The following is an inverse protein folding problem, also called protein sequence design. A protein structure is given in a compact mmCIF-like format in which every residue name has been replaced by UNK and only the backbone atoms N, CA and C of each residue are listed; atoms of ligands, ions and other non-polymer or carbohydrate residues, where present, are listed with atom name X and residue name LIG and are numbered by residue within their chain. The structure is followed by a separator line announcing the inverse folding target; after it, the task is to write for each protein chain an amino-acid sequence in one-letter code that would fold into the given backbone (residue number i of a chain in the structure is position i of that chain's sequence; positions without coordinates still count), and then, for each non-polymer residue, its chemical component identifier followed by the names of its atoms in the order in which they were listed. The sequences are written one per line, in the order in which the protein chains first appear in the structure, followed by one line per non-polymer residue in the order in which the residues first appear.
data_IF_972521040774
#
_entry.id   IF_972521040774
#
_cell.length_a   1.000
_cell.length_b   1.000
_cell.length_c   1.000
_cell.angle_alpha   90.00
_cell.angle_beta   90.00
_cell.angle_gamma   90.00
#
_symmetry.space_group_name_H-M   'P 1'
#
loop_
_entity.id
_entity.type
_entity.pdbx_description
1 polymer ?
#
# COMPACT_ATOMS: atom_id res chain seq x y z
N UNK A 1 2.86 24.42 24.28
CA UNK A 1 3.40 23.90 23.48
C UNK A 1 1.65 23.81 22.52
N UNK A 2 1.21 24.13 21.23
CA UNK A 2 0.01 24.33 20.78
C UNK A 2 -0.02 23.10 19.99
N UNK A 3 -0.92 21.84 20.73
CA UNK A 3 -1.70 21.05 19.91
C UNK A 3 -2.39 21.57 19.02
N UNK A 4 -2.03 21.95 17.86
CA UNK A 4 -2.68 22.20 16.78
C UNK A 4 -4.37 20.97 15.74
N UNK A 5 -4.90 21.05 16.63
CA UNK A 5 -6.16 19.88 16.14
C UNK A 5 -6.13 19.58 14.73
N UNK A 6 -6.16 18.53 14.34
CA UNK A 6 -6.14 18.52 13.03
C UNK A 6 -7.12 18.76 11.68
N UNK A 7 -7.59 19.28 10.85
CA UNK A 7 -8.54 20.30 10.41
C UNK A 7 -9.48 18.77 9.65
N UNK A 8 -10.90 18.70 10.13
CA UNK A 8 -11.77 17.64 9.92
C UNK A 8 -11.34 17.06 8.24
N UNK A 9 -10.93 17.61 7.51
CA UNK A 9 -10.84 17.06 6.38
C UNK A 9 -9.31 16.56 6.04
N UNK A 10 -8.48 16.48 7.17
CA UNK A 10 -7.65 15.58 7.04
C UNK A 10 -7.66 14.59 8.02
N UNK A 11 -8.82 14.46 8.78
CA UNK A 11 -8.97 13.06 9.27
C UNK A 11 -9.72 12.10 8.22
N UNK A 12 -10.80 12.76 7.94
CA UNK A 12 -11.45 11.69 6.47
C UNK A 12 -10.60 11.22 6.02
N UNK A 13 -9.67 12.22 5.47
CA UNK A 13 -8.40 11.60 3.98
C UNK A 13 -7.69 10.59 4.81
N UNK A 14 -7.36 10.23 5.72
CA UNK A 14 -6.65 9.72 6.83
C UNK A 14 -7.02 8.31 7.43
N UNK A 15 -8.44 8.29 7.35
CA UNK A 15 -9.73 7.25 7.34
C UNK A 15 -9.84 6.30 5.78
N UNK A 16 -10.15 7.29 4.60
CA UNK A 16 -10.40 6.57 3.65
C UNK A 16 -9.50 6.01 2.96
N UNK A 17 -7.88 7.07 3.10
CA UNK A 17 -6.35 6.00 3.11
C UNK A 17 -6.64 4.62 3.54
N UNK A 18 -6.68 4.43 5.10
CA UNK A 18 -6.65 3.43 5.81
C UNK A 18 -7.60 2.01 5.46
N UNK A 19 -8.90 2.72 4.97
CA UNK A 19 -9.98 1.79 4.09
C UNK A 19 -9.86 0.82 3.02
N UNK A 20 -9.05 1.81 2.33
CA UNK A 20 -8.60 1.43 1.11
C UNK A 20 -7.22 0.45 0.72
N UNK A 21 -6.21 1.12 1.90
CA UNK A 21 -5.26 0.21 2.23
C UNK A 21 -5.61 -1.48 2.50
N UNK A 22 -6.47 -1.23 3.55
CA UNK A 22 -6.89 -2.61 4.08
C UNK A 22 -7.62 -2.95 3.24
N UNK A 23 -8.21 -2.67 2.37
CA UNK A 23 -9.08 -3.45 0.79
C UNK A 23 -8.31 -3.44 0.12
N UNK A 24 -6.80 -3.12 -0.42
CA UNK A 24 -5.68 -3.64 -1.53
C UNK A 24 -4.96 -4.53 -0.64
N UNK A 25 -5.19 -5.17 0.69
CA UNK A 25 -4.32 -5.64 1.66
C UNK A 25 -5.38 -7.07 1.07
N UNK A 26 -6.30 -7.11 1.92
CA UNK A 26 -7.75 -8.19 1.17
C UNK A 26 -7.76 -8.31 -0.62
N UNK A 27 -7.74 -7.76 -1.41
CA UNK A 27 -7.98 -8.20 -2.28
C UNK A 27 -6.31 -8.67 -3.08
N UNK A 28 -5.13 -8.54 -2.84
CA UNK A 28 -4.14 -8.88 -2.54
C UNK A 28 -3.66 -10.35 -2.20
N UNK A 29 -4.00 -10.25 -1.31
CA UNK A 29 -4.22 -11.67 -0.59
C UNK A 29 -5.62 -12.30 -1.30
N UNK A 30 -6.19 -12.10 -2.27
CA UNK A 30 -7.21 -13.56 -2.46
C UNK A 30 -6.69 -13.60 -3.88
N UNK A 31 -5.50 -12.16 -4.63
CA UNK A 31 -4.92 -12.65 -5.63
C UNK A 31 -3.92 -13.84 -6.18
N UNK A 32 -3.15 -13.19 -4.72
CA UNK A 32 -1.57 -14.09 -4.67
C UNK A 32 -1.80 -14.53 -3.03
N UNK A 33 -1.00 -15.66 -3.28
CA UNK A 33 -0.18 -16.89 -1.78
C UNK A 33 0.33 -15.82 -1.55
N UNK A 34 1.52 -15.47 -2.03
CA UNK A 34 2.59 -14.79 -1.46
C UNK A 34 2.90 -13.28 -2.17
N UNK A 35 3.60 -12.45 -1.94
CA UNK A 35 4.04 -10.98 -2.06
C UNK A 35 4.28 -10.91 -3.08
N UNK A 36 4.15 -10.50 -4.06
CA UNK A 36 4.58 -10.45 -5.69
C UNK A 36 6.09 -9.92 -5.53
N UNK A 37 6.52 -9.05 -4.40
CA UNK A 37 7.38 -8.10 -4.21
C UNK A 37 8.49 -8.90 -3.01
N UNK A 38 8.32 -10.04 -2.96
CA UNK A 38 9.30 -10.68 -2.07
C UNK A 38 9.51 -11.81 -3.31
N UNK A 39 10.93 -12.07 -3.16
CA UNK A 39 11.90 -13.09 -4.09
C UNK A 39 12.16 -14.60 -3.02
N UNK A 40 11.61 -15.39 -3.31
CA UNK A 40 11.67 -16.43 -2.66
C UNK A 40 13.43 -16.75 -2.79
N UNK A 41 13.92 -16.68 -3.48
CA UNK A 41 15.44 -17.60 -3.82
C UNK A 41 16.28 -16.98 -2.83
N UNK A 42 16.33 -15.24 -2.57
CA UNK A 42 17.15 -14.70 -1.81
C UNK A 42 16.38 -14.02 -0.46
N UNK A 43 15.61 -14.33 -0.24
CA UNK A 43 14.51 -13.83 0.53
C UNK A 43 14.64 -12.21 0.44
N UNK A 44 14.17 -11.63 -0.09
CA UNK A 44 14.50 -10.12 -0.45
C UNK A 44 13.11 -9.38 -1.14
N UNK A 45 12.91 -8.25 -0.22
CA UNK A 45 11.82 -7.41 -0.34
C UNK A 45 12.33 -6.57 -1.13
N UNK A 46 11.74 -6.59 -3.01
CA UNK A 46 11.56 -5.43 -3.94
C UNK A 46 11.25 -4.24 -3.26
N UNK A 47 10.17 -3.76 -2.30
CA UNK A 47 10.11 -2.42 -2.20
C UNK A 47 11.13 -1.92 -1.42
N UNK A 48 11.79 -2.74 -0.49
CA UNK A 48 12.69 -2.36 0.07
C UNK A 48 14.54 -2.46 -0.38
N UNK A 49 14.90 -2.15 -1.79
CA UNK A 49 16.01 -2.31 -2.01
C UNK A 49 16.46 -3.85 -2.47
N UNK A 50 15.82 -4.99 -1.89
CA UNK A 50 16.26 -5.76 -2.31
C UNK A 50 16.98 -6.65 -0.27
N UNK A 51 16.45 -5.43 0.89
CA UNK A 51 16.53 -5.64 2.13
C UNK A 51 15.89 -7.20 2.54
N UNK A 52 16.74 -7.54 3.66
CA UNK A 52 15.64 -9.09 3.56
C UNK A 52 13.95 -8.72 4.28
N UNK A 53 13.36 -9.77 3.91
CA UNK A 53 11.91 -9.25 3.96
C UNK A 53 11.42 -10.29 5.41
N UNK A 54 11.38 -9.63 6.85
CA UNK A 54 10.92 -10.00 8.24
C UNK A 54 9.84 -11.23 7.85
N UNK A 55 9.01 -10.35 6.76
CA UNK A 55 7.56 -11.32 6.82
C UNK A 55 7.64 -12.57 5.66
N UNK A 56 8.82 -13.22 5.62
CA UNK A 56 9.05 -14.26 4.83
C UNK A 56 7.58 -14.15 3.79
N UNK A 57 7.21 -12.87 2.80
CA UNK A 57 6.86 -12.98 1.89
C UNK A 57 5.14 -12.48 2.08
N UNK A 58 4.93 -13.00 3.49
CA UNK A 58 3.23 -12.44 3.44
C UNK A 58 3.05 -10.81 3.56
N UNK A 59 1.79 -10.52 3.35
CA UNK A 59 1.08 -9.32 3.25
C UNK A 59 0.58 -8.95 5.14
N UNK A 60 0.59 -9.87 5.35
CA UNK A 60 -0.10 -9.83 7.13
C UNK A 60 0.78 -8.42 7.55
N UNK A 61 0.10 -7.05 8.09
CA UNK A 61 0.94 -6.29 8.84
C UNK A 61 2.42 -6.38 8.42
N UNK A 62 3.11 -6.15 7.35
CA UNK A 62 3.83 -5.54 6.55
C UNK A 62 4.03 -4.31 6.51
N UNK A 63 4.49 -3.88 6.99
CA UNK A 63 4.94 -2.16 7.23
C UNK A 63 5.12 -1.56 5.68
N UNK A 64 6.11 -2.56 5.16
CA UNK A 64 6.54 -2.00 3.95
C UNK A 64 5.54 -1.92 2.82
N UNK A 65 4.99 -2.77 2.81
CA UNK A 65 3.53 -3.13 1.77
C UNK A 65 2.53 -2.05 2.07
N UNK A 66 2.10 -1.57 3.15
CA UNK A 66 1.53 -0.66 3.50
C UNK A 66 1.79 0.57 3.37
N UNK A 67 3.33 1.51 3.93
CA UNK A 67 3.55 2.23 3.37
C UNK A 67 3.81 2.39 1.52
N UNK A 68 4.31 1.01 0.94
CA UNK A 68 3.89 1.25 -0.59
C UNK A 68 2.56 1.75 -1.10
N UNK A 69 1.86 0.97 -0.34
CA UNK A 69 0.03 1.64 -1.07
C UNK A 69 -0.42 2.84 -0.24
N UNK A 70 0.45 3.15 1.07
CA UNK A 70 0.03 4.41 1.02
C UNK A 70 0.32 5.53 0.01
N UNK A 71 2.11 5.41 -0.61
CA UNK A 71 2.46 6.22 -1.42
C UNK A 71 1.63 6.42 -2.88
N UNK A 72 1.27 5.21 -3.15
CA UNK A 72 0.09 4.87 -4.57
C UNK A 72 -1.34 5.80 -3.92
N UNK A 73 -2.03 5.72 -3.00
CA UNK A 73 -2.75 5.99 -2.61
C UNK A 73 -3.03 7.80 -2.56
N UNK A 74 -1.79 8.15 -2.42
CA UNK A 74 -1.36 9.84 -2.27
C UNK A 74 -1.52 9.97 -4.22
N UNK A 75 -0.79 9.42 -4.76
CA UNK A 75 0.10 9.26 -6.14
C UNK A 75 -1.50 9.46 -6.96
N UNK A 76 -2.39 8.40 -6.56
CA UNK A 76 -3.66 8.16 -7.27
C UNK A 76 -4.54 9.41 -7.29
N UNK A 77 -4.64 9.85 -6.20
CA UNK A 77 -5.54 10.87 -5.29
C UNK A 77 -5.14 12.21 -5.67
N UNK A 78 -3.91 12.53 -5.99
CA UNK A 78 -3.19 13.63 -6.26
C UNK A 78 -3.49 14.10 -8.22
N UNK A 79 -3.32 12.94 -8.83
CA UNK A 79 -3.32 12.77 -9.87
C UNK A 79 -5.06 12.72 -10.96
N UNK A 80 -5.83 13.35 -9.26
CA UNK A 80 -7.04 13.10 -9.67
C UNK A 80 -8.02 11.99 -10.51
N UNK A 81 -6.83 10.93 -10.20
CA UNK A 81 -7.78 9.83 -10.82
C UNK A 81 -8.69 8.45 -9.99
N UNK A 82 -9.92 8.12 -10.51
CA UNK A 82 -10.60 7.13 -9.74
C UNK A 82 -9.24 6.39 -8.92
N UNK A 83 -9.92 5.86 -7.57
CA UNK A 83 -9.08 4.87 -6.63
C UNK A 83 -9.80 3.51 -6.91
N UNK A 84 -8.61 2.74 -7.42
CA UNK A 84 -9.00 1.70 -7.72
C UNK A 84 -9.63 0.26 -6.70
N UNK A 85 -10.56 -0.71 -7.09
CA UNK A 85 -11.14 -1.71 -6.33
C UNK A 85 -10.28 -2.60 -5.75
N UNK A 86 -9.26 -3.32 -6.86
CA UNK A 86 -8.59 -4.07 -6.77
C UNK A 86 -7.12 -4.05 -6.86
N UNK A 87 -5.98 -4.85 -6.45
CA UNK A 87 -4.94 -4.75 -6.25
C UNK A 87 -4.26 -4.92 -7.44
N UNK A 88 -4.58 -5.92 -8.20
CA UNK A 88 -4.26 -6.21 -9.89
C UNK A 88 -4.39 -5.67 -10.64
N UNK A 89 -5.43 -3.99 -10.39
CA UNK A 89 -5.40 -2.83 -10.78
C UNK A 89 -3.85 -2.17 -11.62
N UNK A 90 -3.84 -1.93 -13.04
CA UNK A 90 -2.26 -1.20 -13.33
C UNK A 90 -2.13 0.04 -12.11
N UNK A 91 -3.17 0.78 -11.99
CA UNK A 91 -2.97 1.94 -11.26
C UNK A 91 -1.98 1.86 -10.13
N UNK A 92 -1.93 0.62 -9.43
CA UNK A 92 -1.61 0.30 -7.90
C UNK A 92 -0.39 -0.28 -8.31
N UNK A 93 -0.43 -1.25 -9.58
CA UNK A 93 0.95 -2.28 -9.94
C UNK A 93 1.70 -1.42 -9.98
N UNK A 94 1.55 -0.52 -11.31
CA UNK A 94 2.29 0.34 -11.97
C UNK A 94 2.33 1.54 -11.83
N UNK A 95 1.48 2.39 -10.78
CA UNK A 95 1.24 3.89 -10.56
C UNK A 95 0.85 4.69 -11.34
N UNK A 96 0.53 6.03 -11.35
CA UNK A 96 -0.29 6.65 -12.25
C UNK A 96 1.05 6.95 -13.31
N UNK A 97 1.06 6.45 -14.34
CA UNK A 97 2.06 7.29 -15.54
C UNK A 97 1.45 8.74 -16.26
#
# INVERSE_FOLDING_TARGET
MSATAPRRSDEGYRDAKKQWIQKMIKSAKLHHKICPFYDRKKKFCFIKLGERCQYDGKFDNCPTFIEFLEKRFDEIVNAGKPLPNDFEDPLVQFGVT
#
